data_IF_465284456080
#
_entry.id   IF_465284456080
#
_cell.length_a   1.000
_cell.length_b   1.000
_cell.length_c   1.000
_cell.angle_alpha   90.00
_cell.angle_beta   90.00
_cell.angle_gamma   90.00
#
_symmetry.space_group_name_H-M   'P 1'
#
loop_
_entity.id
_entity.type
_entity.pdbx_description
1 polymer ?
#
# COMPACT_ATOMS: atom_id res chain seq x y z
N UNK A 1 3.43 6.30 7.25
CA UNK A 1 3.67 7.64 7.03
C UNK A 1 4.90 7.62 5.80
N UNK A 2 4.71 9.11 5.55
CA UNK A 2 5.05 8.98 3.48
C UNK A 2 6.90 9.25 3.94
N UNK A 3 7.92 8.72 2.93
CA UNK A 3 9.04 8.74 3.03
C UNK A 3 9.93 8.98 2.15
N UNK A 4 11.01 9.34 2.13
CA UNK A 4 11.84 9.81 0.43
C UNK A 4 12.68 8.10 0.25
N UNK A 5 12.09 7.87 -0.69
CA UNK A 5 13.21 6.59 -1.47
C UNK A 5 14.57 7.00 -1.41
N UNK A 6 15.39 6.40 -1.03
CA UNK A 6 16.87 6.42 -1.55
C UNK A 6 17.30 5.62 -1.95
N UNK A 7 17.07 4.35 -2.22
CA UNK A 7 17.30 3.04 -2.49
C UNK A 7 16.09 2.39 -2.81
N UNK A 8 15.08 2.61 -4.23
CA UNK A 8 13.97 2.01 -5.15
C UNK A 8 14.48 -0.03 -4.44
N UNK A 9 16.08 0.10 -5.19
CA UNK A 9 15.71 -1.83 -5.14
C UNK A 9 15.59 -2.36 -3.81
N UNK A 10 15.92 -1.47 -2.72
CA UNK A 10 15.62 -2.41 -1.66
C UNK A 10 14.38 -1.54 -0.50
N UNK A 11 14.14 -1.05 -1.13
CA UNK A 11 12.84 -0.01 -0.21
C UNK A 11 11.56 0.00 -0.81
N UNK A 12 11.09 -0.51 -2.10
CA UNK A 12 9.83 -0.79 -3.13
C UNK A 12 9.52 -2.53 -3.06
N UNK A 13 8.73 -2.54 -3.14
CA UNK A 13 7.84 -3.82 -4.12
C UNK A 13 8.46 -4.41 -5.25
N UNK A 14 8.84 -5.58 -5.36
CA UNK A 14 9.81 -5.59 -6.80
C UNK A 14 8.78 -5.42 -7.82
N UNK A 15 7.91 -5.90 -7.36
CA UNK A 15 6.22 -5.70 -8.38
C UNK A 15 6.21 -4.41 -9.09
N UNK A 16 6.39 -3.24 -8.13
CA UNK A 16 6.34 -1.84 -8.39
C UNK A 16 7.82 -1.37 -9.06
N UNK A 17 8.62 -1.77 -8.91
CA UNK A 17 9.96 -1.70 -10.06
C UNK A 17 9.71 -2.14 -11.38
N UNK A 18 9.28 -3.32 -11.69
CA UNK A 18 9.14 -4.13 -12.64
C UNK A 18 7.93 -3.16 -13.32
N UNK A 19 7.04 -3.13 -12.72
CA UNK A 19 5.77 -1.89 -13.14
C UNK A 19 6.34 -0.93 -13.72
N UNK A 20 7.14 -0.24 -12.87
CA UNK A 20 7.67 1.15 -13.52
C UNK A 20 8.64 0.88 -14.31
N UNK A 21 9.37 0.14 -14.85
CA UNK A 21 10.53 -0.44 -15.84
C UNK A 21 9.40 -0.56 -16.82
N UNK A 22 8.72 -1.16 -17.07
CA UNK A 22 7.77 -2.01 -18.15
C UNK A 22 6.76 -0.12 -18.58
N UNK A 23 6.86 1.12 -17.70
CA UNK A 23 6.11 2.25 -18.25
C UNK A 23 7.24 3.26 -18.46
N UNK A 24 8.46 2.70 -19.01
CA UNK A 24 9.59 3.95 -18.87
C UNK A 24 9.66 4.66 -18.07
N UNK A 25 9.74 4.58 -16.34
CA UNK A 25 9.48 5.66 -15.39
C UNK A 25 10.78 5.48 -14.98
N UNK A 26 11.55 6.06 -14.76
CA UNK A 26 13.20 6.31 -14.07
C UNK A 26 12.64 6.42 -12.73
N UNK A 27 12.71 5.68 -11.90
CA UNK A 27 12.45 5.61 -10.20
C UNK A 27 13.75 5.98 -9.68
N UNK A 28 14.54 5.65 -10.41
CA UNK A 28 16.23 5.38 -9.90
C UNK A 28 16.70 7.63 -9.75
N UNK A 29 16.58 7.80 -10.92
CA UNK A 29 16.44 8.96 -10.90
C UNK A 29 15.85 10.60 -10.26
N UNK A 30 14.63 9.51 -10.51
CA UNK A 30 13.53 10.11 -9.19
C UNK A 30 13.83 10.17 -7.61
N UNK A 31 14.36 9.42 -7.13
CA UNK A 31 15.36 8.42 -6.12
C UNK A 31 16.13 9.56 -6.12
N UNK A 32 17.32 9.55 -6.88
CA UNK A 32 18.50 10.53 -6.81
C UNK A 32 18.40 12.37 -6.41
N UNK A 33 16.97 12.53 -7.62
CA UNK A 33 16.95 13.93 -7.31
C UNK A 33 15.77 13.91 -6.21
N UNK A 34 15.61 12.82 -4.94
CA UNK A 34 14.96 13.46 -3.91
C UNK A 34 13.21 13.83 -4.17
N UNK A 35 12.97 13.04 -5.22
CA UNK A 35 11.02 12.98 -5.74
C UNK A 35 10.31 12.09 -5.51
N UNK A 36 11.41 10.83 -5.43
CA UNK A 36 10.22 9.61 -5.01
C UNK A 36 10.74 9.66 -3.85
N UNK A 37 9.21 9.78 -3.52
CA UNK A 37 8.22 9.19 -2.03
C UNK A 37 7.61 7.92 -1.59
N UNK A 38 7.47 7.47 -0.56
CA UNK A 38 6.62 6.09 -1.29
C UNK A 38 5.80 5.97 0.66
N UNK A 39 4.95 4.88 1.01
CA UNK A 39 4.53 5.24 2.48
C UNK A 39 4.18 3.68 1.98
N UNK A 40 4.85 2.78 3.01
CA UNK A 40 5.07 1.32 3.39
C UNK A 40 3.80 0.91 4.26
N UNK A 41 2.99 0.12 4.21
CA UNK A 41 2.38 -0.75 5.10
C UNK A 41 2.11 -2.26 5.45
N UNK A 42 3.35 -2.81 4.82
CA UNK A 42 3.97 -3.99 4.55
C UNK A 42 3.71 -4.37 6.14
N UNK A 43 4.05 -4.09 7.35
CA UNK A 43 3.63 -4.06 8.94
C UNK A 43 1.90 -4.81 9.24
N UNK A 44 1.38 -4.57 8.12
CA UNK A 44 0.35 -4.67 8.72
C UNK A 44 0.05 -5.97 8.26
N UNK A 45 0.62 -6.96 7.47
CA UNK A 45 0.93 -8.05 6.93
C UNK A 45 1.18 -9.44 8.36
N UNK A 46 1.76 -8.42 9.18
CA UNK A 46 2.21 -8.81 10.78
C UNK A 46 1.18 -9.08 12.01
N UNK A 47 -0.15 -8.20 11.75
CA UNK A 47 -1.17 -8.34 12.48
C UNK A 47 -1.87 -10.07 12.97
N UNK A 48 -1.23 -10.36 13.71
CA UNK A 48 -1.35 -11.78 14.55
C UNK A 48 -2.39 -12.00 14.58
N UNK A 49 -3.59 -11.13 15.16
CA UNK A 49 -4.62 -10.21 15.78
C UNK A 49 -5.52 -9.54 15.56
N UNK A 50 -6.09 -9.21 14.48
CA UNK A 50 -7.31 -8.49 14.28
C UNK A 50 -8.73 -9.03 15.24
N UNK A 51 -9.52 -8.44 16.07
CA UNK A 51 -10.52 -8.78 16.44
C UNK A 51 -11.61 -9.14 15.74
N UNK A 52 -11.74 -8.49 14.23
CA UNK A 52 -12.56 -8.46 13.06
C UNK A 52 -11.99 -8.86 12.25
N UNK A 53 -11.26 -10.02 12.17
CA UNK A 53 -10.50 -10.93 11.23
C UNK A 53 -11.81 -10.91 9.32
N UNK A 54 -10.72 -10.75 8.33
CA UNK A 54 -9.46 -11.43 7.66
C UNK A 54 -9.12 -10.66 6.64
N UNK A 55 -7.65 -10.75 6.12
CA UNK A 55 -7.06 -11.67 4.92
C UNK A 55 -5.67 -11.43 4.98
N UNK A 56 -4.94 -11.93 4.34
CA UNK A 56 -4.61 -13.62 4.63
C UNK A 56 -5.14 -14.48 5.75
N UNK A 57 -5.83 -14.33 6.26
CA UNK A 57 -6.42 -15.55 7.20
C UNK A 57 -5.45 -16.11 8.48
N UNK A 58 -5.85 -15.70 9.59
CA UNK A 58 -6.22 -17.12 10.83
C UNK A 58 -7.44 -16.77 11.52
N UNK A 59 -7.79 -17.52 11.47
CA UNK A 59 -9.48 -18.11 12.63
C UNK A 59 -9.63 -17.31 13.93
N UNK A 60 -10.62 -16.28 14.53
CA UNK A 60 -11.11 -16.61 15.48
C UNK A 60 -12.10 -17.53 15.62
N UNK A 61 -12.41 -18.20 16.50
CA UNK A 61 -13.29 -19.12 17.12
C UNK A 61 -14.50 -18.75 17.68
N UNK A 62 -14.49 -17.56 18.35
CA UNK A 62 -15.37 -17.38 19.03
C UNK A 62 -16.91 -16.26 18.71
N UNK A 63 -16.50 -15.59 16.84
CA UNK A 63 -17.40 -14.63 16.44
C UNK A 63 -17.68 -15.73 15.20
N UNK A 64 -18.67 -15.25 14.64
CA UNK A 64 -19.74 -16.81 13.46
C UNK A 64 -18.86 -15.49 12.17
N UNK A 65 -18.21 -16.37 11.24
CA UNK A 65 -18.12 -15.28 10.32
C UNK A 65 -19.47 -15.07 9.39
N UNK A 66 -20.16 -14.11 9.65
CA UNK A 66 -21.26 -14.31 8.49
C UNK A 66 -20.48 -13.09 7.82
N UNK A 67 -21.06 -13.00 6.04
CA UNK A 67 -21.03 -12.21 5.48
C UNK A 67 -20.94 -10.55 5.45
N UNK A 68 -21.99 -10.44 6.65
CA UNK A 68 -22.01 -9.16 7.04
C UNK A 68 -21.33 -8.57 8.17
N UNK A 69 -20.17 -9.45 8.93
CA UNK A 69 -19.41 -8.99 9.66
C UNK A 69 -18.00 -9.72 9.59
N UNK A 70 -17.72 -9.61 8.16
CA UNK A 70 -16.32 -9.17 7.40
C UNK A 70 -15.66 -7.98 7.15
N UNK A 71 -14.00 -7.81 7.77
CA UNK A 71 -13.42 -6.84 7.53
C UNK A 71 -12.31 -7.12 6.75
N UNK A 72 -12.28 -6.49 5.89
CA UNK A 72 -10.32 -6.56 4.95
C UNK A 72 -9.70 -5.47 5.25
N UNK A 73 -8.39 -5.71 4.90
CA UNK A 73 -7.72 -4.64 5.27
C UNK A 73 -5.94 -5.09 4.45
N UNK A 74 -5.46 -4.93 3.75
CA UNK A 74 -4.44 -4.60 3.02
C UNK A 74 -3.14 -4.21 3.87
N UNK A 75 -2.04 -5.11 3.49
CA UNK A 75 -0.45 -5.01 3.32
C UNK A 75 -0.28 -4.01 2.16
N UNK A 76 -0.11 -2.63 1.81
CA UNK A 76 0.01 -2.09 0.30
C UNK A 76 1.41 -1.18 0.70
N UNK A 77 1.76 -1.22 -0.85
CA UNK A 77 2.63 0.28 -0.94
C UNK A 77 1.99 1.11 -1.44
N UNK A 78 2.40 2.29 -0.88
CA UNK A 78 2.00 3.57 -2.49
C UNK A 78 3.35 4.39 -2.94
N UNK A 79 3.44 5.02 -3.92
CA UNK A 79 4.73 5.53 -4.46
C UNK A 79 4.40 6.74 -5.11
N UNK A 80 4.78 7.91 -4.83
CA UNK A 80 4.82 9.17 -4.98
C UNK A 80 6.18 10.00 -5.90
N UNK A 81 5.46 10.76 -6.41
CA UNK A 81 6.25 11.44 -7.03
C UNK A 81 6.23 13.12 -6.89
N UNK A 82 7.17 13.78 -6.24
CA UNK A 82 6.80 15.50 -5.49
C UNK A 82 7.29 16.33 -6.71
N UNK A 83 6.49 16.53 -7.40
CA UNK A 83 6.75 17.92 -8.82
C UNK A 83 6.66 19.21 -7.95
N UNK A 84 7.60 19.68 -7.92
CA UNK A 84 8.52 20.68 -6.96
C UNK A 84 8.35 21.58 -8.03
N UNK A 85 7.72 21.48 -9.56
CA UNK A 85 7.52 23.08 -9.56
C UNK A 85 6.12 23.62 -9.43
N UNK A 86 4.97 22.12 -9.43
CA UNK A 86 3.34 22.44 -9.15
C UNK A 86 3.33 22.61 -7.39
N UNK A 87 4.49 22.13 -7.26
CA UNK A 87 4.11 21.77 -5.65
C UNK A 87 3.33 21.15 -5.06
N UNK A 88 3.03 20.02 -5.80
CA UNK A 88 2.14 18.30 -5.62
C UNK A 88 3.01 17.20 -5.49
N UNK A 89 1.85 16.86 -4.40
CA UNK A 89 2.44 15.08 -4.72
C UNK A 89 1.51 14.61 -5.25
N UNK A 90 1.56 13.57 -6.29
CA UNK A 90 1.19 12.71 -7.53
C UNK A 90 1.44 11.45 -7.27
N UNK A 91 0.19 10.72 -7.25
CA UNK A 91 0.39 9.31 -7.32
C UNK A 91 1.13 8.69 -8.17
N UNK A 92 2.01 7.87 -8.26
CA UNK A 92 2.74 7.21 -9.38
C UNK A 92 2.20 5.67 -9.56
N UNK A 93 1.73 4.73 -8.53
CA UNK A 93 1.29 3.68 -7.95
C UNK A 93 1.12 3.35 -6.67
N UNK A 94 0.05 2.25 -7.03
CA UNK A 94 -0.30 1.48 -5.87
C UNK A 94 0.25 0.41 -5.80
N UNK A 95 0.85 -0.45 -5.07
CA UNK A 95 1.18 -2.10 -5.35
C UNK A 95 -0.22 -2.32 -3.82
N UNK A 96 -0.81 -3.49 -4.52
CA UNK A 96 -1.45 -4.18 -3.54
C UNK A 96 -1.46 -5.64 -3.34
N UNK A 97 -1.62 -6.12 -1.96
CA UNK A 97 -1.33 -7.33 -2.18
C UNK A 97 -2.19 -8.36 -1.82
N UNK A 98 -2.44 -7.97 -3.23
CA UNK A 98 -3.81 -9.08 -4.05
C UNK A 98 -3.13 -9.72 -5.30
N UNK A 99 -3.54 -10.86 -5.65
CA UNK A 99 -3.14 -11.98 -6.42
C UNK A 99 -3.91 -11.89 -7.46
N UNK A 100 -3.02 -11.80 -8.91
CA UNK A 100 -4.21 -12.00 -10.02
C UNK A 100 -4.22 -13.71 -10.40
N UNK A 101 -3.41 -14.27 -9.98
CA UNK A 101 -3.78 -15.73 -10.17
C UNK A 101 -2.79 -16.64 -9.47
N UNK A 102 -3.55 -17.10 -8.84
CA UNK A 102 -2.80 -18.08 -7.46
C UNK A 102 -1.09 -19.06 -7.84
N UNK A 103 -1.40 -19.57 -9.43
CA UNK A 103 -0.41 -19.73 -10.23
C UNK A 103 1.11 -19.07 -10.16
N UNK A 104 0.79 -17.82 -10.40
CA UNK A 104 1.69 -16.37 -10.47
C UNK A 104 1.16 -15.42 -9.10
N UNK A 105 2.17 -15.40 -7.79
CA UNK A 105 1.33 -15.02 -6.93
C UNK A 105 2.30 -13.47 -6.98
N UNK A 106 2.16 -12.71 -8.03
CA UNK A 106 2.91 -11.11 -7.99
C UNK A 106 1.57 -10.23 -7.29
N UNK A 107 1.84 -9.73 -6.50
CA UNK A 107 1.31 -7.83 -6.23
C UNK A 107 0.64 -7.31 -7.19
N UNK A 108 -1.00 -6.97 -7.69
CA UNK A 108 -1.22 -6.13 -8.27
C UNK A 108 -0.43 -5.00 -8.34
N UNK A 109 -0.13 -4.40 -9.07
CA UNK A 109 0.53 -2.75 -9.03
C UNK A 109 -0.87 -1.79 -10.17
N UNK A 110 -1.13 -1.06 -9.77
CA UNK A 110 -2.39 -0.13 -10.16
C UNK A 110 -1.69 1.11 -10.05
N UNK A 111 -1.98 1.86 -11.46
CA UNK A 111 -1.81 3.61 -11.85
C UNK A 111 -2.79 3.82 -12.45
N UNK A 112 -2.96 5.73 -12.29
CA UNK A 112 -3.75 6.47 -12.97
C UNK A 112 -3.87 6.04 -14.61
N UNK A 113 -2.24 6.05 -14.96
CA UNK A 113 -2.10 5.89 -16.69
C UNK A 113 -2.90 4.21 -17.24
N UNK A 114 -2.63 3.33 -16.54
CA UNK A 114 -2.84 2.29 -16.84
C UNK A 114 -4.33 0.99 -16.47
N UNK A 115 -4.71 1.67 -15.13
CA UNK A 115 -5.42 1.00 -14.35
C UNK A 115 -7.49 1.84 -15.12
N UNK A 116 -8.05 0.89 -15.45
CA UNK A 116 -9.68 1.19 -15.23
C UNK A 116 -9.74 2.39 -14.33
N UNK A 117 -11.05 3.49 -14.11
CA UNK A 117 -10.98 4.15 -13.67
C UNK A 117 -11.78 3.82 -12.30
N UNK A 118 -12.32 2.65 -12.13
CA UNK A 118 -12.87 2.10 -10.95
C UNK A 118 -11.84 0.85 -10.27
N UNK A 119 -10.82 0.55 -10.90
CA UNK A 119 -10.16 -0.26 -10.53
C UNK A 119 -8.94 0.40 -9.86
N UNK A 120 -8.54 1.91 -10.16
CA UNK A 120 -7.82 2.65 -9.52
C UNK A 120 -8.25 3.61 -8.42
N UNK A 121 -10.04 3.57 -8.41
CA UNK A 121 -10.43 4.19 -7.55
C UNK A 121 -10.36 2.85 -6.14
N UNK A 122 -10.33 1.67 -6.32
CA UNK A 122 -10.78 0.61 -5.41
C UNK A 122 -9.44 0.46 -4.89
N UNK A 123 -8.36 0.73 -5.50
CA UNK A 123 -6.73 0.38 -4.93
C UNK A 123 -6.73 1.94 -4.32
N UNK A 124 -7.09 3.09 -4.38
CA UNK A 124 -7.22 4.05 -3.90
C UNK A 124 -8.16 4.01 -2.36
N UNK A 125 -8.62 3.27 -2.72
CA UNK A 125 -9.60 2.76 -1.94
C UNK A 125 -9.13 1.98 -0.22
N UNK A 126 -8.33 0.91 -0.57
CA UNK A 126 -7.65 -0.07 -0.30
C UNK A 126 -6.44 0.94 0.69
N UNK A 127 -5.71 1.62 0.36
CA UNK A 127 -4.51 2.07 0.58
C UNK A 127 -4.83 3.23 1.79
N UNK A 128 -6.51 3.91 1.37
CA UNK A 128 -6.88 4.91 2.71
C UNK A 128 -7.29 4.06 3.46
N UNK A 129 -7.84 2.58 3.88
CA UNK A 129 -8.25 1.93 4.84
C UNK A 129 -6.89 1.50 5.51
N UNK A 130 -5.83 0.59 4.61
CA UNK A 130 -4.60 0.70 5.45
C UNK A 130 -4.16 1.87 6.39
N UNK A 131 -4.18 2.97 5.71
CA UNK A 131 -3.97 4.23 6.39
C UNK A 131 -4.69 4.63 7.72
N UNK A 132 -6.10 4.59 7.57
CA UNK A 132 -6.90 4.60 8.94
C UNK A 132 -6.27 3.88 9.78
N UNK A 133 -5.90 2.39 9.69
CA UNK A 133 -5.73 1.73 10.49
C UNK A 133 -4.60 2.19 11.24
N UNK A 134 -3.27 2.42 10.32
CA UNK A 134 -1.88 2.59 11.12
C UNK A 134 -2.17 4.21 11.30
N UNK A 135 -2.73 5.32 11.24
CA UNK A 135 -3.48 6.40 11.37
C UNK A 135 -3.78 6.25 13.42
N UNK A 136 -4.78 5.39 13.06
CA UNK A 136 -5.62 5.17 14.45
C UNK A 136 -5.13 5.14 15.17
N UNK A 137 -3.87 3.50 15.12
CA UNK A 137 -3.70 2.61 16.05
C UNK A 137 -2.41 2.68 16.33
N UNK A 138 -1.36 3.26 15.65
CA UNK A 138 0.06 3.94 15.93
C UNK A 138 0.36 5.47 15.85
N UNK A 139 -0.26 6.08 14.78
CA UNK A 139 0.39 7.19 14.85
C UNK A 139 -0.85 8.10 15.96
N UNK A 140 -1.69 7.86 16.36
CA UNK A 140 -2.83 8.49 17.35
C UNK A 140 -2.88 8.17 18.73
N UNK A 141 -3.75 6.81 19.15
CA UNK A 141 -3.41 6.24 20.10
C UNK A 141 -1.69 5.47 21.00
N UNK A 142 -1.15 4.83 19.89
CA UNK A 142 0.06 4.41 20.06
C UNK A 142 0.68 5.97 20.33
N UNK A 143 1.34 6.52 19.29
CA UNK A 143 2.36 7.51 19.71
C UNK A 143 2.05 9.05 20.42
N UNK A 144 0.65 9.09 20.77
CA UNK A 144 0.06 10.40 20.93
C UNK A 144 -0.55 10.42 22.87
N UNK A 145 -1.14 8.64 22.65
CA UNK A 145 -1.97 8.79 24.27
C UNK A 145 -0.75 7.44 25.18
N UNK A 146 -0.25 6.48 24.40
CA UNK A 146 0.20 5.23 25.48
C UNK A 146 1.78 5.65 25.32
N UNK A 147 2.36 6.35 24.79
CA UNK A 147 3.82 6.95 24.50
C UNK A 147 4.30 8.10 24.79
#
# INVERSE_FOLDING_TARGET
MIQVCKDPDTQLNPALIEFFASQDIDIKQMASEKRLLFADYSELATLEKNPHNIYPKAYNPTIPETPENMRYYHASQIVFEMDRKRVNLDILGIELDMVHDQNDPQPMVFSASTSPPNDWLMAKTCITAADSQFHQWVSHLGNTHLT
#
